data_IF_600558392157
#
_entry.id   IF_600558392157
#
_cell.length_a   1.000
_cell.length_b   1.000
_cell.length_c   1.000
_cell.angle_alpha   90.00
_cell.angle_beta   90.00
_cell.angle_gamma   90.00
#
_symmetry.space_group_name_H-M   'P 1'
#
loop_
_entity.id
_entity.type
_entity.pdbx_description
1 polymer ?
#
# COMPACT_ATOMS: atom_id res chain seq x y z
N UNK A 1 1.82 6.36 -11.37
CA UNK A 1 1.50 6.22 -10.08
C UNK A 1 0.88 4.76 -9.57
N UNK A 2 1.16 4.68 -8.28
CA UNK A 2 0.61 3.14 -7.41
C UNK A 2 0.49 3.03 -6.24
N UNK A 3 -0.54 3.17 -5.80
CA UNK A 3 -1.26 3.18 -4.70
C UNK A 3 -1.03 1.66 -3.73
N UNK A 4 -0.72 1.11 -2.40
CA UNK A 4 -0.32 0.63 -1.86
C UNK A 4 0.69 -0.75 -2.23
N UNK A 5 0.56 -2.19 -2.57
CA UNK A 5 0.61 -2.77 -3.21
C UNK A 5 1.21 -2.55 -5.04
N UNK A 6 0.18 -1.64 -5.42
CA UNK A 6 0.94 -1.47 -6.57
C UNK A 6 1.97 -0.01 -6.96
N UNK A 7 2.18 0.76 -5.55
CA UNK A 7 3.12 1.48 -5.08
C UNK A 7 4.53 0.63 -5.46
N UNK A 8 4.48 -0.41 -4.80
CA UNK A 8 5.72 -1.47 -5.07
C UNK A 8 6.18 -2.07 -6.82
N UNK A 9 4.78 -1.98 -7.13
CA UNK A 9 4.97 -2.26 -8.41
C UNK A 9 5.40 -1.35 -9.05
N UNK A 10 5.04 -0.02 -8.93
CA UNK A 10 5.53 0.93 -9.67
C UNK A 10 7.01 1.55 -9.34
N UNK A 11 7.45 1.21 -7.98
CA UNK A 11 8.97 1.21 -7.96
C UNK A 11 9.94 0.65 -8.27
N UNK A 12 9.44 -0.37 -8.31
CA UNK A 12 9.97 -1.66 -9.16
C UNK A 12 10.07 -1.20 -10.45
N UNK A 13 8.82 -1.42 -11.15
CA UNK A 13 9.21 -0.71 -12.98
C UNK A 13 9.74 0.12 -13.54
N UNK A 14 9.82 1.46 -12.47
CA UNK A 14 10.66 2.65 -12.22
C UNK A 14 12.45 2.14 -12.52
N UNK A 15 12.76 1.60 -11.42
CA UNK A 15 14.03 1.23 -10.87
C UNK A 15 14.43 0.39 -11.99
N UNK A 16 14.13 -0.73 -12.68
CA UNK A 16 14.71 -1.50 -13.54
C UNK A 16 14.03 -1.44 -14.77
N UNK A 17 13.12 -0.68 -14.91
CA UNK A 17 12.61 -0.44 -16.63
C UNK A 17 12.20 0.77 -17.37
N UNK A 18 11.67 1.67 -16.07
CA UNK A 18 11.09 2.85 -16.80
C UNK A 18 11.97 3.77 -16.64
N UNK A 19 13.02 4.36 -15.98
CA UNK A 19 13.69 5.31 -15.96
C UNK A 19 14.86 4.76 -16.85
N UNK A 20 15.51 3.32 -16.48
CA UNK A 20 16.91 2.96 -17.69
C UNK A 20 16.21 3.23 -18.98
N UNK A 21 15.25 3.49 -19.60
CA UNK A 21 14.36 3.35 -20.59
C UNK A 21 14.11 4.60 -21.10
N UNK A 22 14.22 5.58 -20.08
CA UNK A 22 13.64 6.90 -20.32
C UNK A 22 12.19 7.16 -20.56
N UNK A 23 11.60 6.12 -19.78
CA UNK A 23 10.38 5.92 -20.33
C UNK A 23 8.90 6.55 -19.27
N UNK A 24 9.60 6.70 -17.93
CA UNK A 24 9.14 7.38 -16.73
C UNK A 24 9.91 8.93 -16.39
N UNK A 25 9.25 9.48 -16.88
CA UNK A 25 9.62 11.21 -16.15
C UNK A 25 9.38 11.85 -15.15
N UNK A 26 8.01 10.95 -13.82
CA UNK A 26 7.83 11.25 -12.75
C UNK A 26 7.35 10.12 -12.21
N UNK A 27 7.12 10.18 -10.88
CA UNK A 27 6.53 8.94 -9.97
C UNK A 27 5.79 9.37 -8.84
N UNK A 28 4.64 8.75 -8.65
CA UNK A 28 3.69 8.68 -7.05
C UNK A 28 3.72 7.82 -6.92
N UNK A 29 3.98 7.37 -5.25
CA UNK A 29 3.68 6.62 -4.60
C UNK A 29 2.33 6.80 -3.65
N UNK A 30 1.67 6.01 -3.00
CA UNK A 30 0.67 6.73 -2.80
C UNK A 30 0.46 5.58 -1.36
N UNK A 31 0.10 5.57 -0.08
CA UNK A 31 -0.17 4.79 0.87
C UNK A 31 0.99 3.28 0.82
N UNK A 32 1.75 3.07 -0.01
CA UNK A 32 3.23 2.42 -0.85
C UNK A 32 3.37 1.52 0.49
N UNK A 33 3.53 -0.01 0.28
CA UNK A 33 4.21 -1.14 0.77
C UNK A 33 5.88 -0.98 0.71
N UNK A 34 6.48 -0.40 0.00
CA UNK A 34 7.99 -0.08 -0.07
C UNK A 34 8.66 0.46 1.65
N UNK A 35 9.91 0.59 1.88
CA UNK A 35 10.81 -0.67 1.28
C UNK A 35 10.37 -2.20 1.11
N UNK A 36 10.12 -2.79 2.80
CA UNK A 36 9.27 -3.58 2.68
C UNK A 36 8.40 -3.99 3.67
N UNK A 37 7.28 -5.02 4.23
CA UNK A 37 6.61 -5.13 4.89
C UNK A 37 7.06 -5.73 6.33
N UNK A 38 7.09 -6.82 5.70
CA UNK A 38 7.18 -7.79 6.47
C UNK A 38 8.76 -7.74 7.26
N UNK A 39 8.61 -7.91 8.43
CA UNK A 39 10.06 -7.72 9.65
C UNK A 39 11.21 -8.88 9.60
N UNK A 40 12.46 -8.26 9.05
CA UNK A 40 13.91 -8.90 8.71
C UNK A 40 14.75 -8.88 9.85
N UNK A 41 15.98 -9.21 9.75
CA UNK A 41 16.84 -9.08 10.62
C UNK A 41 17.35 -7.64 10.43
N UNK A 42 17.42 -6.99 8.87
CA UNK A 42 17.91 -5.67 8.81
C UNK A 42 16.44 -4.82 8.86
N UNK A 43 15.30 -4.90 8.88
CA UNK A 43 14.27 -4.42 8.95
C UNK A 43 13.37 -4.99 10.51
N UNK A 44 13.87 -4.71 11.53
CA UNK A 44 13.06 -5.36 12.86
C UNK A 44 12.42 -4.29 12.93
N UNK A 45 11.60 -3.42 12.41
CA UNK A 45 10.84 -3.08 12.69
C UNK A 45 9.28 -3.27 12.24
N UNK A 46 9.60 -4.44 10.92
CA UNK A 46 8.48 -4.72 10.26
C UNK A 46 7.49 -5.63 11.03
N UNK A 47 6.38 -5.73 10.45
CA UNK A 47 5.64 -6.44 10.88
C UNK A 47 5.64 -8.37 10.93
N UNK A 48 5.49 -8.38 11.75
CA UNK A 48 5.63 -10.38 11.59
C UNK A 48 4.98 -10.89 10.63
N UNK A 49 5.70 -11.97 10.29
CA UNK A 49 5.14 -12.63 9.27
C UNK A 49 3.71 -13.37 9.04
N UNK A 50 3.25 -13.58 10.74
CA UNK A 50 1.96 -14.13 11.28
C UNK A 50 0.98 -13.44 10.75
N UNK A 51 1.17 -11.57 10.62
CA UNK A 51 0.06 -10.86 10.12
C UNK A 51 -0.29 -11.41 8.44
N UNK A 52 1.02 -11.68 7.77
CA UNK A 52 0.30 -11.65 6.73
C UNK A 52 -0.16 -13.09 6.20
N UNK A 53 0.26 -14.40 6.98
CA UNK A 53 -0.30 -15.87 7.15
C UNK A 53 -1.75 -15.98 7.35
N UNK A 54 -1.92 -14.58 8.79
CA UNK A 54 -3.00 -14.09 9.03
C UNK A 54 -4.22 -13.99 7.48
N UNK A 55 -3.71 -13.08 6.64
CA UNK A 55 -4.08 -12.75 5.57
C UNK A 55 -4.74 -13.34 4.79
N UNK A 56 -3.64 -14.67 4.71
CA UNK A 56 -3.69 -16.18 3.62
C UNK A 56 -4.75 -16.93 4.13
N UNK A 57 -4.31 -17.02 5.15
CA UNK A 57 -5.53 -17.91 6.13
C UNK A 57 -6.81 -17.95 5.72
N UNK A 58 -7.57 -15.95 6.10
CA UNK A 58 -8.23 -15.64 6.09
C UNK A 58 -9.20 -15.40 4.59
N UNK A 59 -8.30 -15.14 3.44
CA UNK A 59 -8.77 -15.30 2.32
C UNK A 59 -8.69 -16.87 1.84
N UNK A 60 -8.03 -17.98 2.30
CA UNK A 60 -8.25 -18.91 1.89
C UNK A 60 -9.55 -19.42 2.36
N UNK A 61 -9.57 -19.03 4.14
CA UNK A 61 -10.88 -20.04 4.18
C UNK A 61 -12.34 -19.11 3.86
N UNK A 62 -12.20 -17.71 3.62
CA UNK A 62 -13.71 -17.55 2.97
C UNK A 62 -13.64 -16.10 2.50
N UNK A 63 -12.51 -16.30 1.00
CA UNK A 63 -12.12 -14.98 0.30
C UNK A 63 -13.49 -13.49 0.30
N UNK A 64 -14.98 -14.30 0.05
CA UNK A 64 -15.72 -13.23 0.01
C UNK A 64 -16.33 -12.55 1.33
N UNK A 65 -15.92 -12.77 1.91
CA UNK A 65 -15.82 -12.24 3.88
C UNK A 65 -14.83 -11.52 3.98
N UNK A 66 -13.42 -11.92 3.53
CA UNK A 66 -12.02 -10.86 3.77
C UNK A 66 -12.14 -10.16 3.08
N UNK A 67 -12.54 -9.83 1.74
CA UNK A 67 -12.95 -8.87 0.79
C UNK A 67 -13.77 -7.54 1.43
N UNK A 68 -14.84 -8.15 1.99
CA UNK A 68 -16.16 -7.24 2.94
C UNK A 68 -15.01 -6.70 4.35
N UNK A 69 -14.26 -7.76 5.12
CA UNK A 69 -13.76 -7.55 6.31
C UNK A 69 -12.87 -6.27 6.56
N UNK A 70 -12.11 -6.49 5.22
CA UNK A 70 -10.82 -5.36 4.98
C UNK A 70 -11.14 -3.71 5.05
N UNK A 71 -12.43 -3.69 3.83
CA UNK A 71 -12.84 -2.04 3.64
C UNK A 71 -13.72 -1.72 5.10
N UNK A 72 -14.28 -2.91 5.27
CA UNK A 72 -15.23 -1.75 6.42
C UNK A 72 -14.75 -1.79 7.94
N UNK A 73 -13.32 -2.11 8.05
CA UNK A 73 -12.56 -2.19 9.02
C UNK A 73 -11.22 -1.11 9.00
N UNK A 74 -9.87 -1.57 8.54
CA UNK A 74 -8.76 -0.78 8.84
C UNK A 74 -8.35 -0.15 7.33
N UNK A 75 -9.05 -0.58 6.54
CA UNK A 75 -8.48 0.33 4.96
C UNK A 75 -9.11 1.62 4.95
N UNK A 76 -10.33 1.51 5.42
CA UNK A 76 -10.67 3.20 5.36
C UNK A 76 -10.60 3.54 6.36
N UNK A 77 -10.59 3.09 7.79
CA UNK A 77 -10.19 3.23 9.15
C UNK A 77 -11.28 3.08 9.37
N UNK A 78 -12.96 2.70 9.10
CA UNK A 78 -14.01 2.77 9.60
C UNK A 78 -14.39 1.79 10.74
N UNK A 79 -13.81 1.49 11.61
CA UNK A 79 -13.61 0.67 12.54
C UNK A 79 -12.66 1.65 13.34
N UNK A 80 -12.67 2.49 13.55
CA UNK A 80 -12.50 4.12 14.26
C UNK A 80 -13.27 4.74 15.42
N UNK A 81 -13.27 4.81 16.59
CA UNK A 81 -14.34 5.49 16.88
C UNK A 81 -15.05 6.80 16.58
N UNK A 82 -16.14 6.86 16.42
CA UNK A 82 -16.54 8.17 15.43
C UNK A 82 -16.95 8.09 14.00
N UNK A 83 -16.14 7.11 13.76
CA UNK A 83 -16.29 7.26 12.08
C UNK A 83 -17.37 6.66 11.26
N UNK A 84 -17.80 7.59 10.28
CA UNK A 84 -18.65 7.30 9.47
C UNK A 84 -18.52 6.12 8.51
N UNK A 85 -19.53 4.94 8.76
CA UNK A 85 -18.82 3.75 7.80
C UNK A 85 -19.72 4.46 6.34
N UNK A 86 -19.09 4.59 5.25
CA UNK A 86 -20.01 4.01 3.67
C UNK A 86 -19.88 2.48 2.97
N UNK A 87 -21.41 2.35 3.15
CA UNK A 87 -21.50 0.96 2.91
C UNK A 87 -21.42 1.01 1.16
N UNK A 88 -21.42 1.98 0.77
CA UNK A 88 -21.39 1.74 -0.76
C UNK A 88 -19.58 1.85 -1.30
N UNK A 89 -18.35 2.76 -0.56
CA UNK A 89 -17.21 2.59 -0.69
C UNK A 89 -17.23 0.76 -0.38
N UNK A 90 -17.32 0.52 0.60
CA UNK A 90 -17.13 -0.99 1.28
C UNK A 90 -17.46 -2.40 -0.33
N UNK A 91 -18.96 -1.73 -0.49
CA UNK A 91 -19.20 -2.83 -1.54
C UNK A 91 -18.43 -2.76 -2.87
N UNK A 92 -17.99 -1.21 -3.06
CA UNK A 92 -17.55 -1.21 -4.60
C UNK A 92 -15.98 -1.47 -4.43
N UNK A 93 -15.35 -1.76 -3.58
CA UNK A 93 -13.80 -2.28 -2.97
C UNK A 93 -14.00 -3.76 -2.81
N UNK A 94 -15.09 -4.16 -2.32
CA UNK A 94 -15.63 -6.09 -2.21
C UNK A 94 -15.77 -6.30 -3.49
N UNK A 95 -16.53 -5.94 -4.81
CA UNK A 95 -16.62 -6.09 -5.77
C UNK A 95 -15.36 -6.27 -6.69
N UNK A 96 -14.45 -4.83 -6.13
CA UNK A 96 -13.36 -4.87 -7.48
C UNK A 96 -12.55 -6.15 -7.08
N UNK A 97 -12.12 -6.63 -5.60
CA UNK A 97 -11.55 -7.94 -5.35
C UNK A 97 -12.19 -8.95 -5.87
N UNK A 98 -13.50 -9.01 -5.25
CA UNK A 98 -14.41 -10.47 -6.26
C UNK A 98 -14.02 -10.60 -7.38
N UNK A 99 -13.67 -9.32 -8.72
CA UNK A 99 -13.11 -9.36 -9.74
C UNK A 99 -11.78 -10.55 -10.35
N UNK A 100 -10.90 -10.09 -9.30
CA UNK A 100 -9.88 -10.66 -9.49
C UNK A 100 -9.64 -12.03 -9.18
N UNK A 101 -8.24 -13.11 -9.79
CA UNK A 101 -7.70 -14.37 -9.39
C UNK A 101 -7.84 -14.44 -7.84
N UNK A 102 -8.50 -15.36 -7.22
CA UNK A 102 -8.34 -16.20 -5.89
C UNK A 102 -7.10 -16.45 -5.99
N UNK A 103 -6.27 -17.62 -7.01
CA UNK A 103 -4.96 -17.78 -6.35
C UNK A 103 -4.01 -16.56 -6.33
N UNK A 104 -4.34 -15.66 -7.39
CA UNK A 104 -3.25 -14.29 -7.14
C UNK A 104 -3.60 -13.14 -6.32
N UNK A 105 -4.43 -13.14 -5.98
CA UNK A 105 -4.35 -12.76 -4.40
C UNK A 105 -3.67 -13.11 -3.35
N UNK A 106 -3.57 -14.82 -3.41
CA UNK A 106 -3.17 -15.47 -2.39
C UNK A 106 -1.36 -15.19 -2.30
N UNK A 107 -1.13 -15.90 -3.57
CA UNK A 107 0.38 -15.05 -3.74
C UNK A 107 0.90 -13.71 -3.80
N UNK A 108 0.02 -12.71 -4.17
CA UNK A 108 0.13 -11.34 -3.73
C UNK A 108 0.43 -10.93 -2.60
N UNK A 109 -0.20 -11.83 -1.94
CA UNK A 109 0.17 -11.25 -0.57
C UNK A 109 1.70 -12.18 0.34
N UNK A 110 2.48 -12.58 -0.34
CA UNK A 110 4.02 -12.72 -0.42
C UNK A 110 4.82 -12.00 -1.12
N UNK A 111 3.99 -11.62 -2.66
CA UNK A 111 4.67 -10.62 -3.13
C UNK A 111 4.41 -9.11 -2.76
N UNK A 112 4.07 -8.75 -1.94
CA UNK A 112 3.99 -7.31 -1.57
C UNK A 112 4.59 -6.98 0.10
N UNK A 113 4.43 -8.21 0.67
CA UNK A 113 4.85 -7.87 1.76
C UNK A 113 6.38 -8.93 2.19
N UNK A 114 6.88 -9.86 1.37
CA UNK A 114 8.03 -10.35 1.35
C UNK A 114 9.57 -9.61 0.19
N UNK A 115 8.83 -9.20 -0.30
CA UNK A 115 9.13 -8.47 -1.35
C UNK A 115 10.48 -7.00 -0.88
N UNK A 116 11.72 -7.46 -0.74
CA UNK A 116 12.62 -5.99 -0.41
C UNK A 116 13.10 -5.35 -1.68
N UNK A 117 12.65 -4.14 -1.73
CA UNK A 117 12.63 -3.05 -2.89
C UNK A 117 12.91 -1.58 -2.40
N UNK A 118 14.12 -1.80 -0.90
CA UNK A 118 15.35 -0.57 -0.56
C UNK A 118 16.36 -0.67 -1.68
N UNK A 119 16.65 -1.48 -2.62
CA UNK A 119 17.44 -1.02 -3.43
C UNK A 119 16.94 -0.34 -5.09
N UNK A 120 15.59 -0.93 -5.00
CA UNK A 120 14.53 -0.78 -6.08
C UNK A 120 14.82 1.29 -5.96
N UNK A 121 14.27 1.87 -4.87
CA UNK A 121 13.94 2.73 -4.28
C UNK A 121 15.42 3.85 -4.45
N UNK A 122 16.58 3.32 -4.01
CA UNK A 122 18.17 3.85 -4.12
C UNK A 122 17.96 4.23 -5.50
N UNK A 123 17.69 3.38 -6.64
CA UNK A 123 18.12 3.48 -7.85
C UNK A 123 17.08 4.52 -8.89
N UNK A 124 16.02 4.87 -8.03
CA UNK A 124 14.77 6.04 -8.51
C UNK A 124 15.81 7.17 -8.84
N UNK A 125 15.97 7.70 -9.90
CA UNK A 125 16.41 9.21 -9.65
C UNK A 125 15.36 10.32 -10.39
N UNK A 126 14.13 9.84 -10.61
CA UNK A 126 13.46 10.94 -11.49
C UNK A 126 12.37 11.44 -10.24
N UNK A 127 11.70 12.33 -9.68
CA UNK A 127 11.03 13.28 -9.23
C UNK A 127 9.66 12.08 -8.39
N UNK A 128 10.17 11.73 -7.37
CA UNK A 128 9.08 10.88 -6.95
C UNK A 128 8.42 11.54 -5.30
N UNK A 129 6.94 11.67 -6.21
CA UNK A 129 6.19 12.09 -5.18
C UNK A 129 5.49 11.38 -3.88
N UNK A 130 5.85 11.05 -2.81
CA UNK A 130 5.32 9.75 -1.74
C UNK A 130 4.02 10.74 -0.95
N UNK A 131 2.89 9.93 -1.09
CA UNK A 131 1.47 10.51 -0.27
C UNK A 131 1.75 9.71 0.67
N UNK A 132 1.13 9.62 1.83
CA UNK A 132 0.69 8.81 2.78
C UNK A 132 -0.62 9.64 4.39
N UNK A 133 -1.74 8.74 4.32
CA UNK A 133 -2.05 8.94 5.60
C UNK A 133 -1.38 8.77 6.82
N UNK A 134 -1.50 9.65 7.49
CA UNK A 134 -0.84 9.39 8.94
C UNK A 134 -1.31 8.07 9.83
N UNK A 135 -2.68 8.36 9.80
CA UNK A 135 -3.73 6.88 10.10
C UNK A 135 -3.84 5.63 9.67
N UNK A 136 -2.97 5.18 8.98
CA UNK A 136 -3.09 4.16 8.05
C UNK A 136 -2.46 3.16 8.62
N UNK A 137 -3.65 2.00 9.11
CA UNK A 137 -3.33 0.83 9.76
C UNK A 137 -3.01 -0.47 8.79
N UNK A 138 -3.21 -0.11 7.59
CA UNK A 138 -2.49 -1.31 7.12
C UNK A 138 -1.03 -1.30 6.33
N UNK A 139 -0.50 -0.13 6.07
CA UNK A 139 0.60 0.37 5.85
C UNK A 139 0.90 1.47 6.80
N UNK A 140 1.60 0.93 7.97
CA UNK A 140 2.34 2.10 8.50
C UNK A 140 3.02 2.99 7.95
N UNK A 141 2.78 4.86 8.52
CA UNK A 141 3.82 5.46 7.41
C UNK A 141 5.21 5.60 7.96
N UNK A 142 5.18 5.36 9.05
CA UNK A 142 6.32 4.94 9.58
C UNK A 142 7.76 3.97 9.14
N UNK A 143 6.76 2.83 8.81
CA UNK A 143 7.66 1.85 8.24
C UNK A 143 7.80 1.89 6.86
N UNK A 144 7.06 2.86 6.16
CA UNK A 144 6.82 2.67 4.46
C UNK A 144 7.24 3.94 4.36
N UNK A 145 6.36 5.45 4.18
CA UNK A 145 6.43 6.29 3.16
C UNK A 145 7.85 6.99 4.05
N UNK A 146 8.11 7.16 6.19
CA UNK A 146 9.19 8.19 6.06
C UNK A 146 10.39 7.31 5.67
N UNK A 147 10.64 5.96 5.23
CA UNK A 147 11.69 5.34 4.53
C UNK A 147 11.67 5.26 2.79
N UNK A 148 10.85 5.21 2.70
CA UNK A 148 10.62 5.06 1.05
C UNK A 148 11.61 6.52 0.66
N UNK A 149 11.00 7.97 1.72
CA UNK A 149 11.27 9.43 1.63
C UNK A 149 12.85 9.36 1.35
N UNK A 150 13.44 8.59 2.69
CA UNK A 150 14.89 8.52 2.50
C UNK A 150 16.12 7.82 1.62
N UNK A 151 15.18 7.09 0.88
CA UNK A 151 15.70 5.83 0.58
C UNK A 151 16.03 6.71 -1.10
N UNK A 152 15.10 7.23 -1.70
CA UNK A 152 14.30 8.20 -2.76
C UNK A 152 15.68 9.48 -3.26
N UNK A 153 16.10 9.40 -4.35
CA UNK A 153 17.15 10.58 -4.55
C UNK A 153 16.32 12.03 -4.65
N UNK A 154 15.35 11.72 -5.15
CA UNK A 154 14.45 13.00 -5.07
C UNK A 154 13.36 12.61 -4.99
N UNK A 155 12.75 12.65 -3.53
CA UNK A 155 11.77 11.73 -2.81
C UNK A 155 11.50 13.54 -2.39
N UNK A 156 9.49 13.49 -2.65
CA UNK A 156 8.95 14.66 -1.85
C UNK A 156 8.25 13.72 -0.94
N UNK A 157 8.23 13.90 0.03
CA UNK A 157 6.78 13.25 1.40
C UNK A 157 5.55 14.15 1.48
N UNK A 158 4.75 14.09 1.49
CA UNK A 158 3.15 14.71 1.64
C UNK A 158 2.70 14.05 2.83
N UNK A 159 2.89 14.24 3.84
CA UNK A 159 1.33 12.86 5.00
C UNK A 159 0.13 14.28 5.34
N UNK A 160 -0.60 13.20 5.06
CA UNK A 160 -2.40 13.85 5.44
C UNK A 160 -3.05 12.96 6.74
N UNK A 161 -2.97 14.34 8.12
CA UNK A 161 -3.19 13.63 9.15
C UNK A 161 -4.60 13.26 9.22
N UNK A 162 -5.14 12.28 10.40
CA UNK A 162 -6.44 12.00 9.93
C UNK A 162 -7.02 10.70 8.90
N UNK A 163 -5.89 10.51 7.54
CA UNK A 163 -6.44 9.85 6.88
C UNK A 163 -5.87 7.97 6.85
N UNK A 164 -6.20 7.69 6.56
CA UNK A 164 -6.48 5.78 6.19
C UNK A 164 -6.44 5.73 5.21
N UNK A 165 -5.52 3.86 5.01
CA UNK A 165 -5.26 3.55 3.69
C UNK A 165 -5.66 3.88 2.37
N UNK A 166 -7.61 4.21 2.41
CA UNK A 166 -7.89 4.31 1.39
C UNK A 166 -8.24 5.85 1.32
N UNK A 167 -7.34 6.66 1.60
CA UNK A 167 -7.35 8.11 1.39
C UNK A 167 -7.51 8.24 -0.46
N UNK A 168 -7.43 7.88 -0.60
CA UNK A 168 -7.40 7.95 -2.11
C UNK A 168 -9.33 8.42 -2.86
N UNK A 169 -9.75 7.28 -1.90
CA UNK A 169 -11.32 7.04 -2.43
C UNK A 169 -12.17 8.43 -1.49
N UNK A 170 -11.72 8.82 -0.43
CA UNK A 170 -12.11 9.71 0.51
C UNK A 170 -11.83 10.88 0.37
N UNK A 171 -10.29 11.24 0.18
CA UNK A 171 -9.83 12.40 -0.10
C UNK A 171 -10.24 12.82 -1.50
N UNK A 172 -10.77 12.65 -2.85
CA UNK A 172 -11.34 12.78 -4.16
C UNK A 172 -12.45 13.76 -4.28
N UNK A 173 -13.13 13.31 -2.98
CA UNK A 173 -14.40 14.08 -2.44
C UNK A 173 -14.29 15.59 -1.76
N UNK A 174 -13.20 16.20 -1.25
CA UNK A 174 -12.49 17.32 -0.73
C UNK A 174 -12.05 17.99 -1.70
N UNK A 175 -11.67 17.49 -2.98
CA UNK A 175 -11.24 18.34 -3.80
C UNK A 175 -11.32 19.11 -4.81
N UNK A 176 -12.60 18.41 -5.01
CA UNK A 176 -13.83 18.92 -6.04
C UNK A 176 -13.72 19.70 -5.99
#
# INVERSE_FOLDING_TARGET
>A
IGHSTGGGEVARYVAKHGEPAGRVAKAVLVSAVPPIMVKTEAYPEGLPIEVFDGFRSALAANRAQFFRDVPAGPFYGFNRDGATVHEGVIQNWWRQGMMGGAKAHYDGIKAFSETDQTDDLKNISVPTLVLHGEDDQIVPIADSAHKSVKLLKNGTLKTYPGFSHGMLTVLSLIHI
#
